data_IF_297361430229
#
_entry.id   IF_297361430229
#
_cell.length_a   1.000
_cell.length_b   1.000
_cell.length_c   1.000
_cell.angle_alpha   90.00
_cell.angle_beta   90.00
_cell.angle_gamma   90.00
#
_symmetry.space_group_name_H-M   'P 1'
#
loop_
_entity.id
_entity.type
_entity.pdbx_description
1 polymer ?
#
# COMPACT_ATOMS: atom_id res chain seq x y z
N UNK A 1 1.16 31.25 27.13
CA UNK A 1 2.31 31.36 25.88
C UNK A 1 1.64 30.18 24.73
N UNK A 2 0.38 30.17 24.44
CA UNK A 2 0.00 28.89 24.15
C UNK A 2 -0.48 28.57 22.82
N UNK A 3 -0.78 30.06 22.46
CA UNK A 3 -1.51 30.09 21.21
C UNK A 3 -0.85 29.40 19.39
N UNK A 4 0.46 30.17 19.24
CA UNK A 4 1.58 30.12 18.50
C UNK A 4 1.93 28.82 18.06
N UNK A 5 2.00 28.16 19.57
CA UNK A 5 2.47 26.64 19.23
C UNK A 5 1.42 25.79 18.44
N UNK A 6 0.47 25.86 19.30
CA UNK A 6 -1.08 25.34 18.96
C UNK A 6 -1.61 25.35 17.44
N UNK A 7 -0.90 26.73 16.62
CA UNK A 7 -1.32 26.81 15.62
C UNK A 7 -0.12 26.20 14.52
N UNK A 8 1.20 26.34 14.81
CA UNK A 8 2.53 25.59 14.79
C UNK A 8 1.81 24.09 14.20
N UNK A 9 1.70 23.38 15.32
CA UNK A 9 1.30 21.73 15.07
C UNK A 9 0.03 21.94 14.19
N UNK A 10 -1.16 22.84 14.21
CA UNK A 10 -2.26 22.45 13.60
C UNK A 10 -1.81 22.45 12.21
N UNK A 11 -1.01 23.91 11.85
CA UNK A 11 -0.15 24.10 10.17
C UNK A 11 0.89 22.73 10.08
N UNK A 12 1.43 22.08 10.95
CA UNK A 12 2.43 20.80 10.42
C UNK A 12 1.50 20.03 9.76
N UNK A 13 -0.01 19.46 11.01
CA UNK A 13 0.03 18.42 10.83
C UNK A 13 -1.37 18.53 9.56
N UNK A 14 -1.83 19.47 9.06
CA UNK A 14 -2.34 19.89 7.86
C UNK A 14 -0.95 19.40 6.88
N UNK A 15 0.43 19.88 7.29
CA UNK A 15 0.70 19.94 5.42
C UNK A 15 1.02 18.38 5.80
N UNK A 16 1.27 17.48 6.80
CA UNK A 16 1.57 15.79 6.70
C UNK A 16 -0.02 15.24 5.83
N UNK A 17 -1.23 15.77 6.06
CA UNK A 17 -2.28 14.72 6.23
C UNK A 17 -2.41 15.45 3.90
N UNK A 18 -2.27 16.66 4.02
CA UNK A 18 -1.99 17.46 2.55
C UNK A 18 -0.73 16.32 1.64
N UNK A 19 0.21 15.99 1.74
CA UNK A 19 1.39 15.15 1.26
C UNK A 19 0.48 13.55 1.33
N UNK A 20 0.37 13.27 2.48
CA UNK A 20 -0.30 11.52 2.59
C UNK A 20 -1.17 11.54 1.20
N UNK A 21 -2.42 12.58 1.16
CA UNK A 21 -3.57 12.47 0.31
C UNK A 21 -3.13 12.52 -0.97
N UNK A 22 -2.13 13.71 -1.48
CA UNK A 22 -1.22 13.56 -2.79
C UNK A 22 -0.79 12.14 -3.02
N UNK A 23 -0.32 11.33 -2.28
CA UNK A 23 0.86 10.29 -2.48
C UNK A 23 -0.24 9.23 -2.37
N UNK A 24 -1.45 9.05 -1.85
CA UNK A 24 -2.24 7.78 -2.44
C UNK A 24 -3.10 8.34 -3.87
N UNK A 25 -3.53 9.69 -3.74
CA UNK A 25 -4.16 9.95 -5.17
C UNK A 25 -3.29 9.46 -6.18
N UNK A 26 -1.80 9.83 -6.21
CA UNK A 26 -0.81 9.50 -7.18
C UNK A 26 -0.69 7.66 -7.17
N UNK A 27 -0.73 6.92 -6.12
CA UNK A 27 -1.09 5.42 -6.63
C UNK A 27 -2.12 4.96 -7.22
N UNK A 28 -3.41 5.31 -7.40
CA UNK A 28 -4.03 5.00 -8.43
C UNK A 28 -4.76 3.48 -7.62
N UNK A 29 -4.00 2.97 -6.68
CA UNK A 29 -4.38 1.53 -6.31
C UNK A 29 -4.74 1.69 -4.69
N UNK A 30 -6.17 0.98 -4.37
CA UNK A 30 -6.57 0.90 -3.09
C UNK A 30 -5.94 0.40 -1.92
N UNK A 31 -6.00 0.51 -0.98
CA UNK A 31 -5.59 0.12 0.40
C UNK A 31 -5.51 -1.31 0.10
N UNK A 32 -6.77 -2.18 -0.14
CA UNK A 32 -7.70 -3.20 0.06
C UNK A 32 -6.68 -4.16 -1.05
N UNK A 33 -6.17 -3.49 -2.21
CA UNK A 33 -5.51 -4.01 -3.54
C UNK A 33 -4.21 -4.51 -3.03
N UNK A 34 -3.51 -3.57 -2.54
CA UNK A 34 -2.22 -4.25 -2.04
C UNK A 34 -2.36 -4.82 -1.27
N UNK A 35 -3.21 -5.43 -0.11
CA UNK A 35 -3.13 -6.18 0.56
C UNK A 35 -3.27 -7.22 -0.53
N UNK A 36 -4.23 -7.11 -0.91
CA UNK A 36 -4.62 -8.64 -2.44
C UNK A 36 -3.44 -9.00 -2.67
N UNK A 37 -2.68 -8.33 -3.24
CA UNK A 37 -1.19 -8.37 -3.99
C UNK A 37 -0.39 -9.26 -3.29
N UNK A 38 -0.54 -8.77 -1.76
CA UNK A 38 0.74 -8.82 -0.93
C UNK A 38 0.03 -10.26 -0.33
N UNK A 39 -0.81 -10.76 0.12
CA UNK A 39 -1.25 -11.90 0.20
C UNK A 39 -1.38 -12.86 -0.63
N UNK A 40 -1.35 -12.62 -2.42
CA UNK A 40 -0.91 -13.71 -3.40
C UNK A 40 0.33 -13.62 -3.72
N UNK A 41 0.96 -12.68 -3.40
CA UNK A 41 2.85 -12.96 -3.82
C UNK A 41 3.20 -14.28 -2.51
N UNK A 42 2.83 -14.43 -1.38
CA UNK A 42 3.09 -15.08 -0.47
C UNK A 42 2.28 -16.62 -0.86
N UNK A 43 1.16 -16.79 -1.05
CA UNK A 43 0.91 -17.96 -2.11
C UNK A 43 1.57 -18.19 -3.36
N UNK A 44 2.59 -17.36 -3.49
CA UNK A 44 3.48 -17.78 -4.77
C UNK A 44 2.89 -17.40 -6.37
N UNK A 45 1.57 -16.14 -6.19
CA UNK A 45 1.11 -16.11 -7.97
C UNK A 45 1.65 -15.43 -8.54
N UNK A 46 1.88 -15.36 -10.06
CA UNK A 46 2.75 -14.73 -10.70
C UNK A 46 1.93 -13.02 -10.69
N UNK A 47 2.47 -11.73 -11.09
CA UNK A 47 2.05 -10.92 -11.11
C UNK A 47 0.88 -10.71 -11.71
N UNK A 48 1.11 -11.37 -13.18
CA UNK A 48 -0.15 -11.72 -14.33
C UNK A 48 -1.59 -12.03 -14.01
N UNK A 49 -1.46 -13.03 -12.95
CA UNK A 49 -2.59 -13.59 -12.38
C UNK A 49 -3.36 -12.63 -11.69
N UNK A 50 -2.69 -12.61 -10.87
CA UNK A 50 -2.75 -11.02 -9.47
C UNK A 50 -4.03 -10.12 -10.10
N UNK A 51 -3.20 -9.37 -11.14
CA UNK A 51 -3.64 -8.59 -11.90
C UNK A 51 -4.93 -8.61 -13.20
N UNK A 52 -5.22 -10.19 -13.33
CA UNK A 52 -6.45 -10.53 -14.15
C UNK A 52 -7.34 -10.60 -13.30
N UNK A 53 -7.14 -11.10 -12.17
CA UNK A 53 -7.76 -11.12 -11.00
C UNK A 53 -8.72 -10.18 -10.45
N UNK A 54 -7.67 -9.17 -10.49
CA UNK A 54 -8.13 -7.73 -9.74
C UNK A 54 -9.25 -7.02 -10.85
N UNK A 55 -8.93 -6.83 -12.19
CA UNK A 55 -9.56 -6.30 -13.36
C UNK A 55 -11.13 -7.09 -13.21
N UNK A 56 -10.94 -8.30 -13.24
CA UNK A 56 -11.97 -9.30 -13.20
C UNK A 56 -13.11 -9.38 -12.06
N UNK A 57 -12.51 -9.23 -10.86
CA UNK A 57 -13.66 -8.56 -9.95
C UNK A 57 -13.76 -6.94 -9.81
N UNK A 58 -13.15 -6.24 -10.28
CA UNK A 58 -13.39 -4.96 -9.67
C UNK A 58 -12.88 -4.34 -11.26
N UNK A 59 -13.64 -4.37 -12.23
CA UNK A 59 -13.65 -3.86 -13.72
C UNK A 59 -12.86 -1.91 -13.67
N UNK A 60 -13.14 -1.61 -12.77
CA UNK A 60 -13.37 -0.14 -12.49
C UNK A 60 -11.51 -0.11 -11.88
N UNK A 61 -11.18 -1.18 -11.04
CA UNK A 61 -10.14 -0.82 -10.57
C UNK A 61 -9.06 0.09 -11.33
N UNK A 62 -8.12 1.11 -10.93
CA UNK A 62 -7.21 1.94 -11.84
C UNK A 62 -5.61 1.31 -11.63
N UNK A 63 -5.66 0.00 -11.20
CA UNK A 63 -4.82 -0.56 -11.28
C UNK A 63 -4.06 -0.85 -12.42
N UNK A 64 -2.77 -0.99 -12.95
CA UNK A 64 -2.44 -1.25 -14.47
C UNK A 64 -1.29 -2.35 -14.06
N UNK A 65 -0.73 -3.23 -14.77
CA UNK A 65 -0.09 -4.52 -14.67
C UNK A 65 1.46 -3.99 -14.60
N UNK A 66 2.01 -2.73 -14.84
CA UNK A 66 3.28 -1.96 -14.14
C UNK A 66 3.62 -1.75 -12.65
N UNK A 67 2.33 -1.53 -12.02
CA UNK A 67 1.96 -1.10 -10.96
C UNK A 67 1.89 -2.34 -10.13
N UNK A 68 1.17 -3.22 -10.39
CA UNK A 68 1.33 -4.57 -9.90
C UNK A 68 1.92 -5.35 -9.50
N UNK A 69 3.15 -5.72 -11.01
CA UNK A 69 4.51 -5.75 -10.76
C UNK A 69 5.53 -4.97 -9.48
N UNK A 70 5.24 -3.60 -9.88
CA UNK A 70 5.83 -2.50 -8.73
C UNK A 70 5.34 -3.16 -7.15
N UNK A 71 4.64 -3.37 -7.32
CA UNK A 71 3.57 -3.45 -5.87
C UNK A 71 4.04 -4.74 -5.32
N UNK A 72 4.27 -5.99 -6.50
CA UNK A 72 4.73 -6.91 -6.32
C UNK A 72 5.93 -7.43 -5.37
N UNK A 73 6.55 -6.86 -5.78
CA UNK A 73 8.36 -6.51 -5.21
C UNK A 73 8.06 -6.21 -3.54
N UNK A 74 6.85 -5.98 -2.86
CA UNK A 74 6.83 -5.04 -1.48
C UNK A 74 7.28 -3.28 -1.66
N UNK A 75 7.50 -2.79 -2.96
CA UNK A 75 7.68 -1.03 -2.93
C UNK A 75 6.27 -0.96 -3.39
N UNK A 76 5.66 -0.76 -2.10
CA UNK A 76 4.44 0.23 -2.12
C UNK A 76 3.91 0.37 -0.54
N UNK A 77 3.73 1.09 -0.17
CA UNK A 77 3.08 1.72 1.10
C UNK A 77 1.41 2.56 1.45
N UNK A 78 0.60 1.45 2.15
CA UNK A 78 -0.45 2.16 2.50
C UNK A 78 -0.63 3.08 3.55
N UNK A 79 -1.14 3.92 3.31
CA UNK A 79 -1.65 4.61 4.44
C UNK A 79 -2.55 4.96 5.53
N UNK A 80 -2.24 4.28 6.74
CA UNK A 80 -3.10 4.38 8.37
C UNK A 80 -4.66 4.77 7.55
N UNK A 81 -5.21 6.21 7.33
CA UNK A 81 -6.02 6.51 7.03
C UNK A 81 -6.54 6.16 5.88
N UNK A 82 -5.98 4.78 5.43
CA UNK A 82 -7.21 4.19 3.77
C UNK A 82 -7.75 3.04 4.65
N UNK A 83 -7.42 2.49 5.55
CA UNK A 83 -8.01 1.20 5.89
C UNK A 83 -8.33 1.64 7.27
N UNK A 84 -9.02 0.10 8.66
CA UNK A 84 -9.35 0.24 9.55
C UNK A 84 -7.94 -0.17 10.47
N UNK A 85 -7.86 0.22 11.36
CA UNK A 85 -6.45 0.15 12.48
C UNK A 85 -5.82 -1.51 12.15
N UNK A 86 -7.29 -2.26 12.12
CA UNK A 86 -7.33 -3.84 12.40
C UNK A 86 -6.55 -4.29 11.04
N UNK A 87 -6.72 -3.63 9.98
CA UNK A 87 -6.37 -4.15 8.70
C UNK A 87 -4.97 -3.48 7.95
N UNK A 88 -4.67 -2.19 8.92
CA UNK A 88 -3.64 -1.84 8.73
C UNK A 88 -2.81 -2.57 9.50
N UNK A 89 -2.68 -2.89 10.57
CA UNK A 89 -1.53 -3.70 10.93
C UNK A 89 -1.02 -4.89 10.42
N UNK A 90 -2.31 -5.10 9.77
CA UNK A 90 -2.83 -6.92 9.05
C UNK A 90 -1.73 -6.31 7.55
N UNK A 91 -1.68 -5.53 7.23
CA UNK A 91 -1.11 -5.24 5.58
C UNK A 91 0.75 -4.82 6.48
N UNK A 92 1.11 -4.45 7.44
CA UNK A 92 2.22 -4.23 8.13
C UNK A 92 2.64 -5.72 8.11
N UNK A 93 2.21 -6.72 9.02
CA UNK A 93 2.85 -8.17 8.83
C UNK A 93 2.65 -8.61 7.56
N UNK A 94 2.16 -8.36 6.53
CA UNK A 94 2.12 -9.18 4.84
C UNK A 94 2.79 -8.14 4.47
N UNK A 95 3.68 -6.88 4.75
CA UNK A 95 4.60 -5.99 4.61
C UNK A 95 5.88 -6.98 4.10
N UNK A 96 5.91 -7.09 5.71
CA UNK A 96 7.68 -8.12 6.32
C UNK A 96 7.58 -9.44 5.94
N UNK A 97 6.60 -9.92 5.46
CA UNK A 97 6.47 -11.01 4.94
C UNK A 97 6.93 -11.30 3.61
N UNK A 98 6.55 -10.46 2.81
CA UNK A 98 6.99 -9.94 1.49
C UNK A 98 8.37 -10.13 1.37
N UNK A 99 8.69 -9.13 1.97
CA UNK A 99 9.84 -8.80 1.88
C UNK A 99 11.28 -10.08 2.26
N UNK A 100 10.68 -10.09 3.48
CA UNK A 100 11.68 -12.07 3.75
C UNK A 100 11.53 -12.87 2.52
N UNK A 101 10.39 -13.31 2.40
CA UNK A 101 9.97 -13.98 1.36
C UNK A 101 11.32 -14.03 -0.10
N UNK A 102 10.99 -12.31 -0.70
CA UNK A 102 11.95 -11.93 -2.09
C UNK A 102 13.42 -12.08 -1.31
N UNK A 103 13.74 -11.89 -0.46
CA UNK A 103 15.19 -12.19 0.37
C UNK A 103 15.92 -13.54 0.94
N UNK A 104 14.95 -13.90 0.76
CA UNK A 104 15.03 -15.56 0.68
C UNK A 104 15.25 -16.44 -0.63
N UNK A 105 14.64 -15.58 -1.73
CA UNK A 105 14.95 -15.97 -3.08
C UNK A 105 15.91 -15.66 -3.76
N UNK A 106 16.19 -14.26 -3.11
CA UNK A 106 17.86 -14.00 -3.60
C UNK A 106 19.08 -14.41 -3.31
N UNK A 107 18.94 -15.55 -2.25
CA UNK A 107 20.15 -15.89 -1.52
C UNK A 107 20.29 -17.59 -1.92
N UNK A 108 19.49 -17.72 -2.88
CA UNK A 108 19.30 -19.36 -3.60
C UNK A 108 19.93 -18.98 -4.92
#
# INVERSE_FOLDING_TARGET
MDNKYKEKDKFIQMKKERREKKRTDKRFVTGEEVIFIFEKVLEGWKSIKIYNTIIQHNPNSFIDKKKTEAIFTGNCKVHPSELSIERFEYYQNLRIKVYEYHNSLSKK
#
